data_IF_077392455295
#
_entry.id   IF_077392455295
#
_cell.length_a   1.000
_cell.length_b   1.000
_cell.length_c   1.000
_cell.angle_alpha   90.00
_cell.angle_beta   90.00
_cell.angle_gamma   90.00
#
_symmetry.space_group_name_H-M   'P 1'
#
loop_
_entity.id
_entity.type
_entity.pdbx_description
1 polymer ?
#
# COMPACT_ATOMS: atom_id res chain seq x y z
N UNK A 1 9.41 -44.45 11.41
CA UNK A 1 7.58 -44.37 10.20
C UNK A 1 7.52 -42.62 10.40
N UNK A 2 7.71 -42.52 8.80
CA UNK A 2 7.33 -41.25 8.09
C UNK A 2 5.87 -40.84 8.07
N UNK A 3 5.70 -39.77 9.60
CA UNK A 3 4.28 -38.98 9.36
C UNK A 3 3.81 -38.32 8.37
N UNK A 4 2.72 -39.08 7.37
CA UNK A 4 2.32 -39.14 6.16
C UNK A 4 1.53 -37.31 6.61
N UNK A 5 2.26 -36.32 6.18
CA UNK A 5 1.47 -34.58 6.69
C UNK A 5 0.72 -34.99 5.48
N UNK A 6 -0.37 -34.69 5.58
CA UNK A 6 -1.52 -34.47 4.74
C UNK A 6 -2.12 -33.46 4.04
N UNK A 7 -1.49 -33.38 2.39
CA UNK A 7 -1.30 -32.59 1.22
C UNK A 7 -2.10 -31.50 1.59
N UNK A 8 -3.11 -31.18 1.71
CA UNK A 8 -3.72 -30.37 2.26
C UNK A 8 -3.59 -29.07 3.44
N UNK A 9 -2.13 -29.64 4.66
CA UNK A 9 -1.70 -29.22 5.43
C UNK A 9 -0.89 -28.18 5.11
N UNK A 10 0.02 -28.52 3.87
CA UNK A 10 1.26 -28.03 3.38
C UNK A 10 0.24 -27.11 1.99
N UNK A 11 -0.54 -27.34 1.87
CA UNK A 11 -1.11 -26.54 0.99
C UNK A 11 -1.87 -24.81 1.85
N UNK A 12 -2.39 -25.06 3.41
CA UNK A 12 -2.60 -24.25 4.01
C UNK A 12 -1.71 -23.59 4.51
N UNK A 13 -0.24 -24.16 4.77
CA UNK A 13 0.87 -23.13 5.44
C UNK A 13 1.35 -22.84 3.70
N UNK A 14 1.46 -23.07 3.08
CA UNK A 14 1.92 -21.67 1.88
C UNK A 14 0.55 -20.82 1.86
N UNK A 15 -0.66 -20.84 1.85
CA UNK A 15 -1.55 -19.73 1.72
C UNK A 15 -1.39 -18.77 2.75
N UNK A 16 -1.16 -19.41 4.11
CA UNK A 16 -0.55 -17.93 5.02
C UNK A 16 0.62 -17.54 5.46
N UNK A 17 1.53 -18.52 4.50
CA UNK A 17 3.00 -17.75 4.21
C UNK A 17 2.81 -16.37 3.02
N UNK A 18 2.28 -16.66 1.78
CA UNK A 18 1.54 -15.64 1.10
C UNK A 18 0.67 -14.55 1.27
N UNK A 19 -0.17 -14.76 2.32
CA UNK A 19 -1.22 -13.88 2.54
C UNK A 19 -0.44 -12.67 4.12
N UNK A 20 0.81 -13.67 4.00
CA UNK A 20 1.68 -12.08 5.29
C UNK A 20 2.46 -11.18 4.28
N UNK A 21 3.07 -11.72 3.04
CA UNK A 21 3.41 -10.94 1.92
C UNK A 21 2.58 -9.27 1.66
N UNK A 22 1.31 -9.82 1.99
CA UNK A 22 0.84 -8.60 2.25
C UNK A 22 0.71 -7.58 2.67
N UNK A 23 1.68 -7.47 3.83
CA UNK A 23 2.27 -5.77 4.71
C UNK A 23 2.58 -5.01 3.77
N UNK A 24 1.68 -3.95 3.81
CA UNK A 24 2.04 -2.75 3.53
C UNK A 24 2.99 -2.11 3.57
N UNK A 25 3.79 -2.09 2.02
CA UNK A 25 5.32 -1.17 2.26
C UNK A 25 5.12 -0.01 2.57
N UNK A 26 5.20 0.43 4.48
CA UNK A 26 5.74 1.62 4.38
C UNK A 26 6.74 1.74 4.20
N UNK A 27 7.11 3.01 3.25
CA UNK A 27 8.16 3.10 2.63
C UNK A 27 8.73 4.83 3.82
N UNK A 28 9.56 4.37 4.76
CA UNK A 28 9.85 5.53 5.68
C UNK A 28 10.52 6.46 4.80
N UNK A 29 10.35 7.39 4.44
CA UNK A 29 11.29 8.81 4.34
C UNK A 29 11.86 9.26 5.77
N UNK A 30 13.01 9.20 5.50
CA UNK A 30 13.92 10.16 6.64
C UNK A 30 13.78 11.64 7.14
N UNK A 31 13.16 11.52 8.45
CA UNK A 31 14.03 12.30 9.66
C UNK A 31 12.82 13.78 9.37
N UNK A 32 12.04 14.03 10.70
CA UNK A 32 11.02 15.01 11.19
C UNK A 32 10.11 15.08 10.65
N UNK A 33 9.03 14.88 11.90
CA UNK A 33 7.67 14.32 11.78
C UNK A 33 7.80 13.17 10.72
N UNK A 34 6.81 11.82 11.35
CA UNK A 34 7.05 11.06 10.89
C UNK A 34 5.80 10.93 9.57
N UNK A 35 6.07 11.17 8.35
CA UNK A 35 5.04 11.49 7.35
C UNK A 35 5.09 10.42 6.86
N UNK A 36 3.56 9.78 6.83
CA UNK A 36 3.09 8.51 6.11
C UNK A 36 2.30 8.78 4.56
N UNK A 37 2.60 7.70 3.39
CA UNK A 37 2.62 7.81 2.40
C UNK A 37 1.30 6.62 1.89
N UNK A 38 0.57 7.22 1.44
CA UNK A 38 -0.32 6.30 0.41
C UNK A 38 -0.57 6.34 -1.11
N UNK A 39 -0.86 5.53 -1.43
CA UNK A 39 -1.37 5.38 -3.30
C UNK A 39 -1.88 4.81 -3.48
N UNK A 40 -2.77 5.34 -4.50
CA UNK A 40 -3.69 4.26 -4.62
C UNK A 40 -3.44 4.64 -6.34
N UNK A 41 -4.38 3.95 -7.33
CA UNK A 41 -4.15 3.84 -8.95
C UNK A 41 -5.53 4.48 -9.07
N UNK A 42 -5.66 4.99 -9.80
CA UNK A 42 -6.07 6.27 -10.62
C UNK A 42 -6.73 7.86 -10.07
N UNK A 43 -5.91 8.94 -10.58
CA UNK A 43 -5.77 9.66 -10.58
C UNK A 43 -6.60 10.83 -11.74
N UNK A 44 -7.51 10.95 -11.71
CA UNK A 44 -8.58 11.66 -13.15
C UNK A 44 -8.42 13.20 -12.60
N UNK A 45 -8.45 13.79 -11.57
CA UNK A 45 -8.57 15.32 -11.51
C UNK A 45 -7.99 15.11 -9.85
N UNK A 46 -6.89 16.12 -9.93
CA UNK A 46 -6.17 16.51 -8.97
C UNK A 46 -6.77 17.07 -7.24
N UNK A 47 -7.60 17.95 -7.83
CA UNK A 47 -8.63 18.12 -6.81
C UNK A 47 -9.49 16.88 -6.02
N UNK A 48 -9.92 16.32 -6.54
CA UNK A 48 -10.48 15.25 -5.97
C UNK A 48 -9.41 14.56 -4.92
N UNK A 49 -8.22 14.44 -5.78
CA UNK A 49 -7.33 13.48 -4.52
C UNK A 49 -6.79 14.32 -3.49
N UNK A 50 -6.31 15.44 -3.59
CA UNK A 50 -6.11 16.42 -2.58
C UNK A 50 -7.57 16.45 -1.68
N UNK A 51 -8.76 16.68 -1.54
CA UNK A 51 -9.85 16.53 -0.85
C UNK A 51 -10.10 15.10 -0.35
N UNK A 52 -10.45 14.40 -0.46
CA UNK A 52 -9.58 12.83 -0.09
C UNK A 52 -8.71 12.57 0.40
N UNK A 53 -7.31 13.16 0.12
CA UNK A 53 -6.32 12.73 1.05
C UNK A 53 -6.75 13.37 2.45
N UNK A 54 -7.36 14.93 2.20
CA UNK A 54 -7.53 15.52 3.68
C UNK A 54 -8.54 15.38 4.68
N UNK A 55 -10.16 14.62 3.88
CA UNK A 55 -10.78 14.24 4.34
C UNK A 55 -10.43 13.24 4.77
N UNK A 56 -9.57 11.92 4.41
CA UNK A 56 -9.50 10.90 4.77
C UNK A 56 -8.04 10.94 6.07
N UNK A 57 -7.27 11.60 5.63
CA UNK A 57 -6.22 10.99 6.33
C UNK A 57 -6.14 12.40 7.17
N UNK A 58 -6.48 13.62 7.28
CA UNK A 58 -5.83 15.04 6.98
C UNK A 58 -4.41 15.52 6.86
N UNK A 59 -4.29 14.83 5.33
CA UNK A 59 -3.07 14.88 4.66
C UNK A 59 -3.09 16.23 3.78
N UNK A 60 -2.39 15.80 2.36
CA UNK A 60 -1.99 16.54 1.34
C UNK A 60 -2.05 15.50 0.38
N UNK A 61 -2.48 15.31 -1.01
CA UNK A 61 -2.55 14.52 -1.78
C UNK A 61 -2.05 14.90 -3.30
N UNK A 62 -1.52 14.88 -4.12
CA UNK A 62 -1.07 15.11 -5.64
C UNK A 62 -1.73 13.77 -6.21
N UNK A 63 -1.99 14.10 -7.92
CA UNK A 63 -1.57 13.17 -8.80
C UNK A 63 -0.42 12.78 -9.21
N UNK A 64 0.26 11.95 -9.35
CA UNK A 64 2.02 11.44 -9.90
C UNK A 64 1.61 10.20 -10.84
N UNK A 65 2.99 10.57 -11.75
CA UNK A 65 3.12 8.98 -12.63
C UNK A 65 4.42 7.94 -12.09
N UNK A 66 4.15 7.06 -11.74
CA UNK A 66 4.98 6.16 -10.92
C UNK A 66 6.07 5.83 -12.04
N UNK A 67 7.70 5.85 -12.16
CA UNK A 67 8.27 5.01 -13.64
C UNK A 67 7.83 3.96 -13.62
N UNK A 68 7.43 3.78 -14.97
CA UNK A 68 7.46 2.60 -15.66
C UNK A 68 5.70 2.29 -15.63
N UNK A 69 5.35 3.08 -15.56
CA UNK A 69 3.71 2.95 -15.46
C UNK A 69 2.73 3.57 -16.29
N UNK A 70 1.64 3.19 -16.80
CA UNK A 70 0.62 3.86 -17.87
C UNK A 70 0.02 4.34 -16.97
N UNK A 71 -0.62 4.45 -16.05
CA UNK A 71 -1.54 4.95 -14.88
C UNK A 71 -0.97 6.10 -14.04
N UNK A 72 -1.91 7.22 -13.64
CA UNK A 72 -1.61 8.19 -12.83
C UNK A 72 -2.28 7.84 -11.37
N UNK A 73 -1.57 8.05 -10.16
CA UNK A 73 -1.53 7.73 -8.81
C UNK A 73 -2.32 8.83 -8.41
N UNK A 74 -2.99 8.95 -7.47
CA UNK A 74 -3.38 9.75 -6.25
C UNK A 74 -2.31 9.61 -4.76
N UNK A 75 -1.26 10.54 -4.71
CA UNK A 75 -0.50 9.86 -3.31
C UNK A 75 -0.88 10.67 -2.29
N UNK A 76 -0.96 10.55 -1.26
CA UNK A 76 -1.29 10.76 -0.10
C UNK A 76 -0.51 10.56 0.49
N UNK A 77 0.13 12.65 1.14
CA UNK A 77 1.08 12.33 2.47
C UNK A 77 0.20 12.96 3.70
N UNK A 78 0.58 12.23 4.85
CA UNK A 78 -0.59 12.43 5.73
C UNK A 78 0.74 12.34 7.58
N UNK A 79 0.55 13.02 8.45
CA UNK A 79 1.42 12.71 9.86
C UNK A 79 0.67 11.47 10.38
N UNK A 80 1.93 10.68 10.71
CA UNK A 80 1.88 9.58 11.53
C UNK A 80 3.07 9.78 12.56
#
# INVERSE_FOLDING_TARGET
MAKSCSPYVVLLLLLIVFSVDNVRMKVEGAGGNKTCRVAWQGCKIEQECIVQCYQKYGGRGSCFKPPGTFFIECLCEYPC
#
